data_IF_590224972154
#
_entry.id   IF_590224972154
#
_cell.length_a   1.000
_cell.length_b   1.000
_cell.length_c   1.000
_cell.angle_alpha   90.00
_cell.angle_beta   90.00
_cell.angle_gamma   90.00
#
_symmetry.space_group_name_H-M   'P 1'
#
loop_
_entity.id
_entity.type
_entity.pdbx_description
1 polymer ?
#
# COMPACT_ATOMS: atom_id res chain seq x y z
N UNK A 1 12.24 26.58 8.62
CA UNK A 1 11.07 26.05 7.87
C UNK A 1 9.45 26.93 8.58
N UNK A 2 8.61 27.54 7.84
CA UNK A 2 6.87 27.97 8.78
C UNK A 2 6.99 26.66 9.50
N UNK A 3 6.45 27.17 10.60
CA UNK A 3 5.84 26.36 11.75
C UNK A 3 4.50 26.07 11.22
N UNK A 4 4.19 24.73 11.18
CA UNK A 4 2.56 24.21 10.32
C UNK A 4 1.89 24.41 11.64
N UNK A 5 0.68 24.98 11.28
CA UNK A 5 -0.41 25.31 12.14
C UNK A 5 -1.75 24.29 11.93
N UNK A 6 -1.83 24.14 10.56
CA UNK A 6 -3.16 24.39 9.96
C UNK A 6 -3.07 23.11 8.92
N UNK A 7 -3.96 21.94 9.35
CA UNK A 7 -3.91 20.42 8.62
C UNK A 7 -4.98 20.15 8.22
N UNK A 8 -5.49 19.85 6.59
CA UNK A 8 -6.50 19.68 6.01
C UNK A 8 -6.22 17.91 6.22
N UNK A 9 -7.51 17.22 6.84
CA UNK A 9 -6.97 15.76 6.69
C UNK A 9 -8.15 15.04 5.46
N UNK A 10 -7.51 15.11 4.11
CA UNK A 10 -8.71 14.59 3.32
C UNK A 10 -8.83 13.26 3.15
N UNK A 11 -9.73 12.88 2.59
CA UNK A 11 -10.60 11.44 3.22
C UNK A 11 -11.62 11.06 2.35
N UNK A 12 -12.60 9.65 2.31
CA UNK A 12 -12.91 9.68 1.51
C UNK A 12 -12.76 8.89 -0.27
N UNK A 13 -13.31 9.51 -0.80
CA UNK A 13 -13.48 9.31 -2.65
C UNK A 13 -14.54 8.36 -2.93
N UNK A 14 -14.37 7.72 -4.14
CA UNK A 14 -15.26 6.76 -4.78
C UNK A 14 -14.99 5.30 -4.48
N UNK A 15 -13.61 4.71 -3.90
CA UNK A 15 -13.20 3.38 -3.04
C UNK A 15 -14.11 2.61 -2.70
N UNK A 16 -13.84 1.45 -2.65
CA UNK A 16 -14.64 0.47 -1.74
C UNK A 16 -14.26 0.35 -0.76
N UNK A 17 -12.69 1.04 -0.48
CA UNK A 17 -12.28 1.17 0.79
C UNK A 17 -12.25 2.36 1.42
N UNK A 18 -13.56 3.50 0.97
CA UNK A 18 -14.40 4.69 1.90
C UNK A 18 -14.13 4.39 3.70
N UNK A 19 -14.78 3.39 4.00
CA UNK A 19 -14.66 3.20 5.35
C UNK A 19 -13.41 3.21 5.89
N UNK A 20 -12.36 2.40 5.37
CA UNK A 20 -11.28 2.43 5.74
C UNK A 20 -10.89 3.99 6.21
N UNK A 21 -10.52 4.74 4.56
CA UNK A 21 -10.16 5.78 4.50
C UNK A 21 -10.83 7.03 5.95
N UNK A 22 -12.09 7.13 5.83
CA UNK A 22 -12.97 7.54 7.11
C UNK A 22 -12.38 7.11 8.55
N UNK A 23 -12.51 5.84 8.82
CA UNK A 23 -10.99 5.45 9.90
C UNK A 23 -10.20 5.85 10.35
N UNK A 24 -9.50 5.82 8.88
CA UNK A 24 -7.90 5.97 8.95
C UNK A 24 -8.02 7.91 9.10
N UNK A 25 -8.54 8.82 8.81
CA UNK A 25 -8.80 10.33 9.15
C UNK A 25 -9.14 10.61 10.80
N UNK A 26 -10.25 9.44 11.15
CA UNK A 26 -10.47 9.69 12.44
C UNK A 26 -9.44 9.64 13.33
N UNK A 27 -8.53 8.52 13.15
CA UNK A 27 -7.64 8.07 14.20
C UNK A 27 -6.25 9.53 13.87
N UNK A 28 -6.11 9.67 13.01
CA UNK A 28 -5.28 10.60 12.15
C UNK A 28 -5.59 12.09 12.73
N UNK A 29 -6.99 12.16 12.66
CA UNK A 29 -7.06 13.87 13.12
C UNK A 29 -7.34 14.02 14.54
N UNK A 30 -7.48 13.01 15.62
CA UNK A 30 -7.87 12.62 17.07
C UNK A 30 -6.07 12.82 17.16
N UNK A 31 -4.89 12.40 16.35
CA UNK A 31 -3.82 12.61 16.99
C UNK A 31 -2.70 13.46 16.76
N UNK A 32 -3.35 14.14 15.50
CA UNK A 32 -2.91 15.40 15.28
C UNK A 32 -3.45 16.37 16.29
N UNK A 33 -4.57 16.86 16.33
CA UNK A 33 -5.36 17.71 17.48
C UNK A 33 -4.64 17.69 18.94
N UNK A 34 -3.93 16.46 19.25
CA UNK A 34 -3.43 16.27 20.19
C UNK A 34 -2.14 16.83 20.52
N UNK A 35 -1.69 16.45 19.36
CA UNK A 35 -0.19 17.54 19.18
C UNK A 35 -0.45 19.04 19.10
N UNK A 36 -1.47 19.47 19.17
CA UNK A 36 -1.69 21.02 19.58
C UNK A 36 -2.15 21.68 17.94
N UNK A 37 -2.26 20.54 16.24
CA UNK A 37 -2.55 21.08 15.23
C UNK A 37 -4.15 21.81 15.17
N UNK A 38 -4.26 22.65 14.31
CA UNK A 38 -5.69 22.98 14.02
C UNK A 38 -5.56 21.83 12.41
N UNK A 39 -7.04 21.38 12.92
CA UNK A 39 -7.16 19.97 12.12
C UNK A 39 -8.07 20.59 11.40
N UNK A 40 -8.40 20.25 9.84
CA UNK A 40 -9.94 20.29 9.71
C UNK A 40 -10.00 18.85 8.74
N UNK A 41 -11.51 18.34 8.75
CA UNK A 41 -11.03 16.81 8.16
C UNK A 41 -12.26 17.22 7.06
N UNK A 42 -11.81 16.95 5.44
CA UNK A 42 -12.65 17.69 4.11
C UNK A 42 -12.68 15.63 3.89
N UNK A 43 -14.14 15.64 3.74
CA UNK A 43 -14.56 14.19 2.72
C UNK A 43 -14.54 14.54 1.03
N UNK A 44 -13.69 13.76 0.43
CA UNK A 44 -13.20 13.82 -0.88
C UNK A 44 -14.73 13.00 -1.42
N UNK A 45 -15.51 14.10 -2.10
CA UNK A 45 -16.74 13.70 -3.45
C UNK A 45 -16.43 12.96 -4.58
N UNK A 46 -17.67 12.43 -5.69
CA UNK A 46 -16.95 12.53 -6.49
C UNK A 46 -16.40 13.72 -7.54
N UNK A 47 -16.81 14.81 -7.45
CA UNK A 47 -16.29 16.15 -7.80
C UNK A 47 -15.17 16.47 -7.19
N UNK A 48 -14.07 16.04 -7.26
CA UNK A 48 -12.75 16.23 -6.44
C UNK A 48 -12.30 17.55 -6.71
N UNK A 49 -12.87 18.42 -7.54
CA UNK A 49 -12.54 19.92 -8.11
C UNK A 49 -13.42 21.38 -6.74
N UNK A 50 -14.62 20.52 -6.48
CA UNK A 50 -14.94 21.75 -5.22
C UNK A 50 -14.26 21.39 -4.14
N UNK A 51 -13.52 20.80 -3.09
CA UNK A 51 -13.28 20.28 -2.40
C UNK A 51 -11.68 20.76 -2.48
N UNK A 52 -11.31 20.63 -3.87
CA UNK A 52 -9.63 21.05 -3.48
C UNK A 52 -9.76 22.45 -3.34
N UNK A 53 -10.86 23.68 -4.35
CA UNK A 53 -10.69 24.69 -3.78
C UNK A 53 -11.03 24.94 -2.85
N UNK A 54 -11.43 24.34 -1.63
CA UNK A 54 -11.61 25.06 -0.08
C UNK A 54 -10.29 24.53 0.15
N UNK A 55 -8.96 24.09 -0.17
CA UNK A 55 -7.66 23.47 1.15
C UNK A 55 -7.25 25.07 0.57
N UNK A 56 -7.49 25.93 -0.29
CA UNK A 56 -6.49 26.97 -0.16
C UNK A 56 -5.59 27.57 0.68
N UNK A 57 -5.88 27.42 1.76
CA UNK A 57 -5.43 28.26 3.09
C UNK A 57 -4.72 27.28 4.40
N UNK A 58 -4.18 26.37 3.85
CA UNK A 58 -3.71 25.14 4.59
C UNK A 58 -1.97 24.86 4.23
N UNK A 59 -1.19 24.38 5.64
CA UNK A 59 0.02 24.77 5.49
C UNK A 59 0.36 23.41 5.34
N UNK A 60 -0.50 21.77 4.76
CA UNK A 60 -0.46 21.00 4.61
C UNK A 60 -1.80 20.32 4.28
N UNK A 61 -1.80 19.45 3.20
CA UNK A 61 -2.50 17.86 3.86
C UNK A 61 -2.37 16.60 3.54
N UNK A 62 -2.89 16.58 4.98
CA UNK A 62 -2.88 14.91 5.56
C UNK A 62 -3.82 14.03 4.43
N UNK A 63 -3.16 13.34 3.88
CA UNK A 63 -3.47 12.15 2.57
C UNK A 63 -4.04 10.80 3.20
N UNK A 64 -5.79 10.67 4.14
CA UNK A 64 -6.04 9.56 4.50
C UNK A 64 -7.01 8.95 3.72
N UNK A 65 -6.71 9.27 2.22
CA UNK A 65 -7.41 8.47 1.20
C UNK A 65 -7.02 7.10 0.96
N UNK A 66 -7.79 6.14 0.73
CA UNK A 66 -7.53 4.70 -0.15
C UNK A 66 -8.23 4.15 -0.96
N UNK A 67 -7.77 3.89 -1.56
CA UNK A 67 -7.97 2.97 -3.61
C UNK A 67 -8.27 4.16 -4.13
N UNK A 68 -8.63 4.12 -5.30
CA UNK A 68 -8.52 4.93 -6.35
C UNK A 68 -7.78 5.52 -6.85
N UNK A 69 -8.75 7.34 -6.87
CA UNK A 69 -7.85 8.45 -7.06
C UNK A 69 -6.75 9.02 -5.98
N UNK A 70 -6.73 8.37 -4.56
CA UNK A 70 -5.88 8.83 -3.73
C UNK A 70 -4.74 7.68 -3.36
N UNK A 71 -4.63 6.76 -4.49
CA UNK A 71 -3.32 5.45 -4.67
C UNK A 71 -2.62 5.19 -6.57
N UNK A 72 -3.31 6.30 -6.84
CA UNK A 72 -3.28 6.67 -8.16
C UNK A 72 -2.18 7.46 -9.07
N UNK A 73 -2.10 8.15 -7.83
CA UNK A 73 -0.91 9.28 -8.62
C UNK A 73 -2.01 10.47 -8.81
N UNK A 74 -3.12 10.31 -9.20
CA UNK A 74 -3.86 11.60 -9.86
C UNK A 74 -4.12 12.69 -8.87
N UNK A 75 -4.25 12.13 -7.67
CA UNK A 75 -4.16 13.46 -6.89
C UNK A 75 -3.05 14.28 -6.16
N UNK A 76 -2.34 13.81 -6.36
CA UNK A 76 -0.86 14.35 -5.80
C UNK A 76 -0.33 14.95 -7.18
N UNK A 77 -0.34 14.52 -8.30
CA UNK A 77 -0.38 15.42 -9.60
C UNK A 77 -1.43 16.65 -9.06
N UNK A 78 -2.60 16.39 -9.43
CA UNK A 78 -3.27 17.74 -8.98
C UNK A 78 -2.72 18.96 -7.58
N UNK A 79 -2.32 18.55 -6.66
CA UNK A 79 -1.34 18.92 -5.61
C UNK A 79 -0.69 19.76 -6.01
N UNK A 80 0.31 19.01 -7.09
CA UNK A 80 1.90 18.90 -7.18
C UNK A 80 1.19 20.86 -8.37
N UNK A 81 0.60 20.93 -8.95
CA UNK A 81 -0.28 21.76 -10.25
C UNK A 81 -0.76 23.00 -9.71
N UNK A 82 -1.17 22.79 -8.43
CA UNK A 82 -1.93 24.03 -7.48
C UNK A 82 -1.17 24.14 -6.44
N UNK A 83 -0.05 23.58 -6.39
CA UNK A 83 1.09 24.39 -5.27
C UNK A 83 0.75 24.11 -4.00
N UNK A 84 -0.01 22.72 -3.63
CA UNK A 84 -0.77 22.78 -2.49
C UNK A 84 0.63 21.53 -1.65
N UNK A 85 0.89 21.85 -0.42
CA UNK A 85 1.57 20.72 0.06
C UNK A 85 0.99 19.30 0.84
N UNK A 86 1.26 18.50 0.56
CA UNK A 86 0.94 17.32 1.15
C UNK A 86 1.34 16.00 1.50
N UNK A 87 1.18 15.18 2.32
CA UNK A 87 1.46 13.91 3.13
C UNK A 87 1.91 12.94 1.85
N UNK A 88 3.42 11.94 1.89
CA UNK A 88 3.30 11.31 0.89
C UNK A 88 4.48 11.61 -0.20
N UNK A 89 4.29 10.47 -1.22
CA UNK A 89 4.66 10.50 -2.15
C UNK A 89 4.66 11.35 -3.27
N UNK A 90 5.59 11.02 -4.01
CA UNK A 90 5.37 12.02 -5.68
C UNK A 90 4.39 10.97 -6.50
N UNK A 91 3.54 11.90 -7.02
CA UNK A 91 2.19 11.38 -8.47
C UNK A 91 3.56 10.37 -8.95
N UNK A 92 4.19 10.47 -9.28
CA UNK A 92 5.01 9.52 -10.35
C UNK A 92 4.86 8.20 -9.46
N UNK A 93 5.73 8.46 -8.15
CA UNK A 93 5.66 6.99 -7.20
C UNK A 93 4.94 6.26 -6.88
N UNK A 94 3.80 7.14 -6.99
CA UNK A 94 2.23 6.50 -6.67
C UNK A 94 1.47 5.93 -7.64
N UNK A 95 1.91 6.63 -8.84
CA UNK A 95 1.28 5.90 -9.95
C UNK A 95 1.97 4.68 -10.27
N UNK A 96 3.35 4.31 -10.18
CA UNK A 96 4.21 3.06 -10.15
C UNK A 96 3.44 2.36 -9.79
N UNK A 97 3.47 2.52 -8.34
CA UNK A 97 3.67 1.53 -7.52
C UNK A 97 1.85 0.80 -7.15
N UNK A 98 1.15 1.67 -7.58
CA UNK A 98 -0.24 0.78 -7.98
C UNK A 98 -0.03 0.06 -9.22
N UNK A 99 0.37 0.42 -10.06
CA UNK A 99 0.55 -0.95 -11.26
C UNK A 99 1.06 -1.81 -11.36
N UNK A 100 0.51 -3.11 -10.64
CA UNK A 100 1.20 -4.40 -10.20
C UNK A 100 2.26 -4.88 -11.82
N UNK A 101 2.54 -4.31 -12.61
CA UNK A 101 3.07 -4.59 -13.83
C UNK A 101 4.49 -3.55 -13.71
N UNK A 102 4.13 -2.45 -13.67
CA UNK A 102 5.28 -1.83 -13.87
C UNK A 102 5.88 -1.68 -11.89
N UNK A 103 5.32 -1.96 -11.14
CA UNK A 103 5.98 -1.86 -9.50
C UNK A 103 6.82 -3.30 -9.91
N UNK A 104 6.46 -4.49 -10.51
CA UNK A 104 7.10 -5.68 -10.80
C UNK A 104 8.34 -5.38 -11.49
N UNK A 105 8.44 -4.37 -12.86
CA UNK A 105 9.24 -4.14 -13.53
C UNK A 105 10.74 -3.47 -12.84
N UNK A 106 10.30 -2.60 -11.57
CA UNK A 106 10.68 -1.56 -10.86
C UNK A 106 11.67 -2.83 -9.73
N UNK A 107 10.61 -3.74 -9.21
CA UNK A 107 11.65 -4.92 -7.89
C UNK A 107 12.58 -5.80 -8.98
N UNK A 108 12.28 -6.16 -9.87
CA UNK A 108 12.93 -6.82 -10.67
C UNK A 108 14.28 -6.43 -11.09
N UNK A 109 13.88 -4.78 -11.73
CA UNK A 109 15.41 -4.30 -12.12
C UNK A 109 16.25 -3.93 -11.02
N UNK A 110 15.68 -4.28 -9.73
CA UNK A 110 16.53 -4.40 -8.03
C UNK A 110 17.19 -5.28 -7.87
N UNK A 111 16.93 -6.49 -8.56
CA UNK A 111 17.57 -8.09 -8.23
C UNK A 111 16.11 -8.51 -7.20
N UNK A 112 15.20 -8.29 -6.99
CA UNK A 112 14.23 -8.73 -6.38
C UNK A 112 13.12 -9.58 -7.48
N UNK A 113 13.16 -10.90 -6.68
CA UNK A 113 12.58 -11.85 -7.25
C UNK A 113 10.91 -11.68 -7.54
N UNK A 114 10.26 -11.85 -8.29
CA UNK A 114 8.88 -11.50 -8.93
C UNK A 114 8.43 -13.27 -8.95
N UNK A 115 7.46 -13.21 -8.90
CA UNK A 115 6.38 -14.38 -9.57
C UNK A 115 6.52 -14.73 -10.61
N UNK A 116 6.52 -15.42 -11.82
CA UNK A 116 6.55 -14.82 -13.33
C UNK A 116 5.37 -14.83 -13.99
N UNK A 117 5.34 -13.56 -14.48
CA UNK A 117 4.26 -13.11 -15.46
C UNK A 117 3.98 -14.35 -16.69
N UNK A 118 2.25 -14.53 -17.01
CA UNK A 118 2.36 -15.60 -17.89
C UNK A 118 1.11 -14.90 -18.52
N UNK A 119 1.38 -15.43 -19.84
CA UNK A 119 0.36 -14.59 -21.24
C UNK A 119 -0.80 -15.41 -21.08
N UNK A 120 -1.98 -15.04 -21.07
CA UNK A 120 -2.78 -15.64 -21.27
C UNK A 120 -3.77 -16.41 -22.11
N UNK A 121 -3.32 -15.92 -23.05
CA UNK A 121 -3.27 -16.87 -24.84
C UNK A 121 -1.94 -17.93 -24.68
N UNK A 122 -1.10 -18.03 -23.66
CA UNK A 122 -0.08 -19.16 -23.52
C UNK A 122 -0.14 -19.78 -22.80
N UNK A 123 -1.25 -20.10 -21.70
CA UNK A 123 -1.22 -20.56 -20.16
C UNK A 123 -1.55 -22.11 -20.83
N UNK A 124 -0.33 -23.18 -19.89
CA UNK A 124 -0.58 -24.80 -20.48
C UNK A 124 -0.85 -25.17 -18.92
N UNK A 125 -1.18 -26.78 -18.74
CA UNK A 125 -1.68 -27.16 -18.13
C UNK A 125 -0.24 -27.23 -17.20
N UNK A 126 0.73 -27.41 -16.84
CA UNK A 126 1.57 -27.56 -16.09
C UNK A 126 2.25 -26.12 -15.30
N UNK A 127 1.61 -24.58 -15.92
CA UNK A 127 1.88 -23.70 -15.41
C UNK A 127 1.13 -23.43 -13.73
N UNK A 128 -0.21 -24.38 -13.79
CA UNK A 128 -0.72 -24.12 -12.42
C UNK A 128 -0.39 -24.90 -11.45
N UNK A 129 -0.63 -24.20 -10.44
CA UNK A 129 -1.68 -23.18 -9.94
C UNK A 129 -0.89 -21.82 -10.16
N UNK A 130 -2.06 -21.09 -10.93
CA UNK A 130 -2.22 -19.84 -11.11
C UNK A 130 -2.74 -18.79 -10.33
N UNK A 131 -2.83 -17.28 -10.13
CA UNK A 131 -3.35 -16.34 -9.81
C UNK A 131 -3.28 -15.12 -10.94
N UNK A 132 -5.11 -14.88 -10.72
CA UNK A 132 -5.52 -13.47 -11.14
C UNK A 132 -5.43 -12.43 -10.33
N UNK A 133 -5.32 -11.43 -10.99
CA UNK A 133 -5.13 -10.45 -9.61
C UNK A 133 -5.25 -8.99 -11.04
N UNK A 134 -6.37 -7.66 -10.64
CA UNK A 134 -6.89 -6.89 -11.11
C UNK A 134 -5.36 -6.09 -11.64
N UNK A 135 -4.91 -5.55 -12.58
CA UNK A 135 -3.58 -4.35 -12.74
C UNK A 135 -3.27 -3.44 -11.73
N UNK A 136 -4.61 -2.42 -11.46
CA UNK A 136 -4.60 -1.35 -10.75
C UNK A 136 -6.00 -1.53 -9.53
N UNK A 137 -5.56 -2.37 -9.33
CA UNK A 137 -6.48 -3.00 -7.83
C UNK A 137 -5.79 -3.17 -6.37
N UNK A 138 -6.64 -2.24 -5.21
CA UNK A 138 -6.32 -2.57 -3.64
C UNK A 138 -6.54 -3.83 -3.57
N UNK A 139 -6.60 -3.93 -1.87
CA UNK A 139 -7.38 -4.78 -0.81
C UNK A 139 -7.63 -6.12 -1.46
N UNK A 140 -6.46 -6.67 -2.28
CA UNK A 140 -6.81 -8.09 -2.72
C UNK A 140 -8.25 -8.53 -3.49
N UNK A 141 -8.81 -7.22 -3.75
CA UNK A 141 -9.96 -7.36 -4.64
C UNK A 141 -9.86 -8.27 -6.18
N UNK A 142 -10.58 -8.75 -6.36
CA UNK A 142 -10.89 -9.60 -7.41
C UNK A 142 -9.48 -10.58 -7.88
N UNK A 143 -9.19 -11.00 -7.15
CA UNK A 143 -7.30 -11.84 -6.90
C UNK A 143 -8.58 -13.42 -6.80
N UNK A 144 -7.93 -14.25 -7.92
CA UNK A 144 -8.75 -15.51 -7.97
C UNK A 144 -7.51 -16.50 -8.04
N UNK A 145 -7.79 -17.48 -7.38
CA UNK A 145 -6.38 -18.69 -7.81
C UNK A 145 -7.11 -19.67 -8.41
N UNK A 146 -6.74 -20.43 -9.25
CA UNK A 146 -6.62 -21.26 -10.09
C UNK A 146 -6.20 -22.50 -10.06
N UNK A 147 -6.18 -23.73 -9.63
CA UNK A 147 -5.69 -24.88 -9.35
C UNK A 147 -5.34 -26.02 -10.93
N UNK A 148 -6.38 -25.89 -11.66
CA UNK A 148 -5.81 -26.37 -12.79
C UNK A 148 -6.37 -25.70 -13.96
N UNK A 149 -6.17 -25.77 -15.50
CA UNK A 149 -6.45 -25.04 -16.35
C UNK A 149 -7.93 -25.42 -17.09
N UNK A 150 -8.83 -26.18 -16.12
CA UNK A 150 -10.24 -26.22 -16.63
C UNK A 150 -11.16 -25.81 -16.28
N UNK A 151 -10.76 -25.02 -14.77
CA UNK A 151 -10.81 -24.19 -13.87
C UNK A 151 -10.85 -22.79 -14.39
N UNK A 152 -9.63 -22.76 -14.95
CA UNK A 152 -9.05 -20.88 -15.69
C UNK A 152 -10.37 -20.65 -16.81
N UNK A 153 -10.42 -21.95 -17.92
CA UNK A 153 -10.86 -21.91 -19.19
C UNK A 153 -12.34 -21.47 -18.91
N UNK A 154 -13.20 -22.25 -17.74
CA UNK A 154 -14.68 -21.81 -18.21
C UNK A 154 -14.60 -20.50 -17.08
N UNK A 155 -14.00 -19.98 -16.06
CA UNK A 155 -13.86 -18.59 -15.69
C UNK A 155 -13.61 -17.65 -17.00
N UNK A 156 -12.45 -17.92 -17.68
CA UNK A 156 -12.48 -16.40 -18.64
C UNK A 156 -13.14 -16.54 -19.58
N UNK A 157 -13.85 -17.80 -20.06
CA UNK A 157 -15.13 -17.71 -21.16
C UNK A 157 -15.84 -16.69 -20.50
N UNK A 158 -16.46 -16.97 -19.40
CA UNK A 158 -17.60 -16.82 -18.69
C UNK A 158 -16.91 -14.75 -18.28
N UNK A 159 -15.66 -14.31 -18.44
CA UNK A 159 -15.71 -13.06 -17.80
C UNK A 159 -14.70 -12.33 -19.17
N UNK A 160 -15.60 -12.33 -20.22
CA UNK A 160 -14.19 -11.42 -21.51
C UNK A 160 -14.13 -9.97 -20.98
N UNK A 161 -14.49 -9.76 -20.24
CA UNK A 161 -13.62 -8.26 -19.60
C UNK A 161 -12.04 -8.57 -19.19
N UNK A 162 -11.59 -9.44 -18.55
CA UNK A 162 -10.24 -9.97 -18.11
C UNK A 162 -9.51 -9.34 -18.30
N UNK A 163 -9.46 -8.92 -19.84
CA UNK A 163 -8.47 -8.24 -21.26
C UNK A 163 -7.57 -7.53 -20.10
N UNK A 164 -7.74 -7.12 -19.03
CA UNK A 164 -6.74 -6.08 -17.95
C UNK A 164 -6.79 -7.06 -17.18
N UNK A 165 -6.68 -8.37 -17.24
CA UNK A 165 -5.77 -8.56 -15.76
C UNK A 165 -4.34 -9.24 -15.87
N UNK A 166 -3.71 -8.99 -14.64
CA UNK A 166 -2.07 -9.44 -14.41
C UNK A 166 -2.52 -11.18 -14.11
N UNK A 167 -1.70 -12.23 -14.56
CA UNK A 167 -1.65 -13.52 -14.54
C UNK A 167 -0.22 -13.88 -14.28
N UNK A 168 -0.44 -14.67 -12.87
CA UNK A 168 1.56 -14.99 -12.63
C UNK A 168 0.88 -16.67 -12.23
N UNK A 169 2.22 -16.84 -11.84
CA UNK A 169 2.66 -18.05 -11.03
C UNK A 169 2.08 -17.95 -9.65
N UNK A 170 1.29 -18.95 -9.38
CA UNK A 170 0.92 -18.50 -8.03
C UNK A 170 2.03 -19.38 -6.86
N UNK A 171 2.76 -18.53 -5.63
CA UNK A 171 3.54 -18.93 -5.09
C UNK A 171 2.80 -18.95 -3.93
N UNK A 172 3.20 -20.63 -2.89
CA UNK A 172 2.49 -21.17 -1.99
C UNK A 172 3.99 -20.19 -0.87
N UNK A 173 3.42 -19.61 0.06
CA UNK A 173 4.32 -19.25 1.08
C UNK A 173 3.72 -19.15 2.02
N UNK A 174 4.68 -18.15 3.21
CA UNK A 174 3.98 -16.99 4.43
C UNK A 174 4.71 -15.76 3.49
N UNK A 175 3.00 -15.06 4.40
CA UNK A 175 3.41 -13.49 4.26
C UNK A 175 3.98 -12.70 5.16
N UNK A 176 4.59 -11.79 4.39
CA UNK A 176 5.35 -10.61 5.33
C UNK A 176 4.88 -9.57 4.82
N UNK A 177 5.01 -8.61 5.62
CA UNK A 177 5.33 -6.52 5.35
C UNK A 177 6.27 -6.19 6.10
N UNK A 178 6.78 -5.25 5.48
CA UNK A 178 7.51 -4.08 5.55
C UNK A 178 7.72 -2.54 6.03
N UNK A 179 7.07 -2.24 6.53
CA UNK A 179 7.04 -0.50 6.88
C UNK A 179 8.27 0.11 6.15
N UNK A 180 8.19 1.38 5.92
CA UNK A 180 9.65 2.00 5.66
C UNK A 180 8.96 3.66 6.26
N UNK A 181 9.60 4.02 6.92
CA UNK A 181 9.46 5.63 7.47
C UNK A 181 10.56 6.53 6.79
N UNK A 182 10.53 7.37 6.20
CA UNK A 182 11.79 7.61 5.37
C UNK A 182 13.08 7.03 5.40
N UNK A 183 14.05 6.90 5.83
CA UNK A 183 15.23 6.33 5.72
C UNK A 183 15.45 4.40 6.50
N UNK A 184 14.17 4.87 7.55
CA UNK A 184 14.08 4.17 8.59
C UNK A 184 13.25 2.59 8.26
N UNK A 185 13.75 1.49 8.32
CA UNK A 185 13.02 0.38 7.77
C UNK A 185 12.43 -0.45 9.20
N UNK A 186 11.26 -0.48 9.48
CA UNK A 186 10.27 -1.00 10.35
C UNK A 186 11.04 -2.31 10.82
N UNK A 187 9.97 -2.75 12.07
CA UNK A 187 10.30 -4.53 12.46
C UNK A 187 8.93 -4.95 10.93
N UNK A 188 9.67 -6.15 10.59
CA UNK A 188 9.48 -7.47 10.22
C UNK A 188 7.30 -7.50 10.42
N UNK A 189 6.54 -7.52 9.71
CA UNK A 189 5.21 -7.67 10.60
C UNK A 189 4.75 -9.55 9.34
N UNK A 190 4.76 -10.64 10.38
CA UNK A 190 4.15 -11.77 9.35
C UNK A 190 2.74 -11.73 9.39
N UNK A 191 1.96 -12.02 8.61
CA UNK A 191 0.56 -12.17 8.01
C UNK A 191 0.12 -14.02 8.34
N UNK A 192 -0.68 -14.63 9.34
CA UNK A 192 -1.21 -15.97 9.46
C UNK A 192 -2.76 -15.77 8.64
N UNK A 193 -2.98 -16.36 7.87
CA UNK A 193 -4.38 -16.61 7.88
C UNK A 193 -4.41 -17.83 8.05
N UNK A 194 -5.58 -18.06 8.76
CA UNK A 194 -6.10 -19.36 9.26
C UNK A 194 -6.71 -19.79 8.12
N UNK A 195 -7.13 -19.27 6.77
CA UNK A 195 -7.91 -20.29 6.13
C UNK A 195 -7.68 -19.22 4.45
N UNK A 196 -7.41 -20.34 3.54
CA UNK A 196 -7.03 -19.43 2.22
C UNK A 196 -5.56 -18.36 1.98
N UNK A 197 -5.53 -17.43 1.56
CA UNK A 197 -4.96 -16.28 1.35
C UNK A 197 -5.25 -14.95 1.76
N UNK A 198 -4.61 -14.34 2.21
CA UNK A 198 -4.62 -13.09 2.48
C UNK A 198 -5.96 -11.96 1.86
N UNK A 199 -7.04 -12.15 1.45
CA UNK A 199 -8.39 -11.44 0.83
C UNK A 199 -8.70 -10.43 1.72
N UNK A 200 -9.16 -9.82 1.06
CA UNK A 200 -10.19 -8.59 1.78
C UNK A 200 -11.17 -9.47 2.95
N UNK A 201 -11.25 -10.29 3.04
CA UNK A 201 -12.45 -10.25 3.90
C UNK A 201 -11.56 -11.01 5.23
N UNK A 202 -10.04 -11.67 5.04
CA UNK A 202 -8.96 -11.41 5.71
C UNK A 202 -8.40 -10.48 6.37
N UNK A 203 -8.56 -9.77 5.80
CA UNK A 203 -7.78 -8.48 5.89
C UNK A 203 -8.64 -7.42 7.05
N UNK A 204 -10.39 -7.82 6.86
CA UNK A 204 -10.81 -6.40 7.61
C UNK A 204 -11.95 -7.31 8.41
N UNK A 205 -12.02 -8.73 8.35
CA UNK A 205 -12.71 -9.66 9.63
C UNK A 205 -11.67 -9.98 10.84
N UNK A 206 -12.14 -9.55 12.22
CA UNK A 206 -11.37 -9.86 13.55
C UNK A 206 -11.42 -11.19 13.57
N UNK A 207 -10.00 -11.16 13.73
CA UNK A 207 -9.50 -12.67 13.59
C UNK A 207 -9.42 -13.78 12.83
N UNK A 208 -9.59 -13.13 11.62
CA UNK A 208 -9.45 -14.11 10.21
C UNK A 208 -7.92 -14.21 10.11
N UNK A 209 -7.28 -12.96 10.45
CA UNK A 209 -5.92 -13.12 10.27
C UNK A 209 -4.90 -12.94 11.39
N UNK A 210 -4.08 -13.50 12.16
CA UNK A 210 -3.01 -13.39 13.16
C UNK A 210 -1.66 -12.56 12.62
N UNK A 211 -1.89 -11.53 13.03
CA UNK A 211 -0.44 -10.64 12.62
C UNK A 211 0.48 -9.99 13.75
N UNK A 212 1.77 -10.83 13.49
CA UNK A 212 2.80 -11.17 14.33
C UNK A 212 3.83 -9.79 14.39
N UNK A 213 4.01 -9.15 15.26
CA UNK A 213 5.42 -8.23 14.54
C UNK A 213 5.95 -8.06 16.10
N UNK A 214 7.32 -8.27 15.72
CA UNK A 214 8.55 -8.34 15.37
C UNK A 214 7.92 -9.88 14.85
N UNK A 215 7.72 -10.47 13.43
CA UNK A 215 7.94 -11.41 13.05
C UNK A 215 8.76 -12.55 13.52
N UNK A 216 8.81 -13.82 14.17
CA UNK A 216 9.28 -15.02 14.57
C UNK A 216 9.70 -15.90 13.54
N UNK A 217 10.64 -14.54 12.80
CA UNK A 217 11.81 -15.50 11.72
C UNK A 217 13.34 -15.49 12.18
N UNK A 218 14.36 -15.99 11.50
CA UNK A 218 15.70 -15.74 11.31
C UNK A 218 15.71 -14.47 11.28
N UNK A 219 16.84 -14.22 11.84
CA UNK A 219 17.60 -12.83 11.67
C UNK A 219 17.91 -12.64 10.69
N UNK A 220 18.33 -14.03 9.45
CA UNK A 220 18.86 -13.78 8.05
C UNK A 220 17.69 -13.32 7.18
N UNK A 221 16.51 -14.14 7.38
CA UNK A 221 15.79 -13.73 6.64
C UNK A 221 15.24 -12.52 7.10
N UNK A 222 14.91 -12.04 8.15
CA UNK A 222 14.71 -10.67 8.44
C UNK A 222 15.06 -9.77 7.92
N UNK A 223 16.68 -9.76 7.75
CA UNK A 223 17.44 -8.54 6.86
C UNK A 223 17.14 -8.81 5.90
N UNK A 224 16.66 -9.69 4.97
CA UNK A 224 16.93 -10.14 3.74
C UNK A 224 15.24 -9.41 3.47
N UNK A 225 14.10 -9.57 4.07
CA UNK A 225 12.75 -8.92 3.92
C UNK A 225 13.32 -7.56 4.09
N UNK A 226 13.92 -7.02 4.90
CA UNK A 226 14.24 -5.68 5.25
C UNK A 226 14.83 -4.98 4.15
N UNK A 227 16.05 -5.10 3.93
CA UNK A 227 17.25 -5.11 2.99
C UNK A 227 16.34 -5.09 1.36
N UNK A 228 15.54 -5.97 1.00
CA UNK A 228 14.37 -6.26 -0.08
C UNK A 228 13.72 -4.88 -0.35
N UNK A 229 12.92 -4.54 0.62
CA UNK A 229 12.06 -3.67 1.24
C UNK A 229 12.48 -1.99 0.84
N UNK A 230 13.41 -1.99 1.20
CA UNK A 230 14.65 -0.64 1.17
C UNK A 230 15.21 -0.54 -0.39
N UNK A 231 15.40 -1.63 -1.06
CA UNK A 231 15.59 -1.50 -2.15
C UNK A 231 14.33 -1.01 -2.75
N UNK A 232 13.22 -1.50 -2.99
CA UNK A 232 12.51 -1.53 -3.75
C UNK A 232 11.61 0.07 -3.36
N UNK A 233 11.77 0.55 -2.41
CA UNK A 233 11.31 2.08 -1.59
C UNK A 233 12.06 2.84 -2.73
N UNK A 234 13.90 2.34 -2.66
CA UNK A 234 14.74 3.70 -3.12
C UNK A 234 14.20 3.36 -4.98
N UNK A 235 14.01 2.45 -5.19
CA UNK A 235 13.68 2.32 -7.17
C UNK A 235 12.12 2.44 -6.97
N UNK A 236 11.60 2.78 -6.61
CA UNK A 236 10.04 3.22 -6.82
C UNK A 236 10.31 4.33 -6.77
N UNK A 237 11.16 5.32 -6.15
CA UNK A 237 11.44 6.44 -5.82
C UNK A 237 10.38 7.42 -4.73
N UNK A 238 9.86 6.23 -3.51
CA UNK A 238 9.37 6.31 -2.58
C UNK A 238 10.37 7.45 -1.73
N UNK A 239 9.76 8.04 -1.09
CA UNK A 239 10.61 9.50 0.29
C UNK A 239 10.06 9.69 1.17
N UNK A 240 8.98 9.43 1.63
CA UNK A 240 8.46 9.72 3.08
C UNK A 240 7.70 8.16 3.59
N UNK A 241 6.95 7.34 2.88
CA UNK A 241 6.58 6.24 3.35
C UNK A 241 5.98 5.39 2.84
N UNK A 242 6.29 3.78 3.10
CA UNK A 242 5.85 2.84 2.51
C UNK A 242 5.89 1.65 3.26
N UNK A 243 4.53 0.60 2.43
CA UNK A 243 4.41 -0.48 3.22
C UNK A 243 4.74 -1.09 1.82
N UNK A 244 5.87 -2.61 1.80
CA UNK A 244 6.05 -4.11 1.06
C UNK A 244 5.72 -5.02 1.44
N UNK A 245 4.62 -5.61 0.18
CA UNK A 245 4.45 -6.99 0.99
C UNK A 245 5.18 -7.92 0.32
N UNK A 246 5.30 -9.36 0.67
CA UNK A 246 6.33 -9.78 0.25
C UNK A 246 6.06 -11.57 0.76
N UNK A 247 5.90 -12.41 -0.33
CA UNK A 247 5.79 -14.27 0.03
C UNK A 247 7.13 -14.46 0.11
N UNK A 248 7.50 -15.52 1.17
CA UNK A 248 8.31 -16.64 1.51
C UNK A 248 7.76 -18.22 1.37
N UNK A 249 8.21 -18.75 0.36
CA UNK A 249 8.37 -19.57 0.09
C UNK A 249 8.70 -21.10 0.95
N UNK A 250 9.15 -22.18 0.67
CA UNK A 250 9.43 -23.24 1.59
C UNK A 250 10.65 -23.71 1.31
N UNK A 251 11.11 -23.07 0.54
CA UNK A 251 12.52 -22.81 -0.15
C UNK A 251 13.47 -21.48 0.60
N UNK A 252 12.57 -20.67 1.24
CA UNK A 252 12.95 -19.25 1.65
C UNK A 252 13.43 -18.67 0.74
N UNK A 253 12.97 -17.92 -0.44
CA UNK A 253 12.79 -17.61 -1.38
C UNK A 253 12.12 -16.54 -1.29
N UNK A 254 12.32 -14.71 -1.32
CA UNK A 254 11.25 -13.93 -1.07
C UNK A 254 11.06 -13.42 -2.36
N UNK A 255 9.53 -13.38 -2.31
CA UNK A 255 9.00 -12.61 -3.53
C UNK A 255 8.22 -11.76 -3.07
N UNK A 256 8.60 -10.51 -4.13
CA UNK A 256 7.47 -9.21 -4.32
C UNK A 256 6.34 -9.62 -4.48
N UNK A 257 5.27 -9.34 -3.85
CA UNK A 257 3.82 -9.30 -4.31
C UNK A 257 3.14 -7.25 -4.70
N UNK A 258 3.40 -6.53 -3.59
CA UNK A 258 2.89 -5.33 -4.15
C UNK A 258 3.91 -4.18 -3.01
N UNK A 259 4.31 -2.95 -3.11
CA UNK A 259 4.01 -1.54 -2.89
C UNK A 259 3.03 -0.42 -2.31
N UNK A 260 2.68 -0.29 -1.09
CA UNK A 260 1.71 0.60 -0.78
C UNK A 260 2.49 1.91 -0.46
N UNK A 261 1.87 3.05 -1.15
CA UNK A 261 2.67 4.18 -1.69
C UNK A 261 1.52 5.41 -0.32
N UNK A 262 0.18 5.09 0.27
CA UNK A 262 -0.36 5.41 1.16
C UNK A 262 -1.14 4.49 1.96
N UNK A 263 0.12 3.65 3.17
CA UNK A 263 -0.29 2.32 3.45
C UNK A 263 -1.58 2.64 4.80
N UNK A 264 -2.41 2.07 4.89
CA UNK A 264 -3.40 1.86 5.88
C UNK A 264 -3.23 2.40 7.52
N UNK A 265 -4.08 3.40 7.64
CA UNK A 265 -3.51 4.41 8.90
C UNK A 265 -4.28 3.95 9.99
N UNK A 266 -4.87 3.08 10.69
CA UNK A 266 -5.62 2.78 11.49
C UNK A 266 -4.85 2.12 12.42
N UNK A 267 -5.86 1.76 13.67
CA UNK A 267 -4.73 0.97 15.02
C UNK A 267 -4.51 -0.21 14.30
N UNK A 268 -5.21 -0.69 13.33
CA UNK A 268 -4.93 -2.48 13.16
C UNK A 268 -4.64 -2.59 11.94
N UNK A 269 -4.12 -1.59 11.11
CA UNK A 269 -3.29 -1.10 10.00
C UNK A 269 -2.33 -1.81 9.93
N UNK A 270 -1.16 -2.40 9.50
CA UNK A 270 -0.10 -2.75 9.33
C UNK A 270 1.41 -1.92 9.71
N UNK A 271 1.11 -0.92 9.07
CA UNK A 271 2.48 0.23 9.40
C UNK A 271 2.58 0.91 10.61
N UNK A 272 1.31 1.07 11.42
CA UNK A 272 1.37 1.64 12.32
C UNK A 272 1.89 0.74 13.55
N UNK A 273 1.30 -0.46 13.55
CA UNK A 273 1.97 -1.52 14.21
C UNK A 273 3.36 -2.16 14.12
N UNK A 274 3.84 -1.60 12.75
CA UNK A 274 4.99 -1.88 12.68
C UNK A 274 6.03 -0.64 13.36
N UNK A 275 5.27 0.42 13.12
CA UNK A 275 5.92 1.84 13.68
C UNK A 275 6.26 1.16 15.22
N UNK A 276 5.08 1.48 15.64
CA UNK A 276 5.03 0.83 17.49
C UNK A 276 5.56 -0.46 18.03
N UNK A 277 6.12 -0.96 17.28
CA UNK A 277 7.21 -2.19 17.46
C UNK A 277 8.70 -1.53 17.59
N UNK A 278 8.84 -0.43 16.45
CA UNK A 278 9.84 0.16 16.61
C UNK A 278 9.90 1.42 17.77
N UNK A 279 8.84 1.29 18.67
CA UNK A 279 9.43 2.52 19.69
C UNK A 279 8.70 3.59 18.69
N UNK A 280 8.00 4.06 18.11
CA UNK A 280 7.03 5.13 17.61
C UNK A 280 5.92 5.07 17.55
N UNK A 281 4.92 5.45 18.25
CA UNK A 281 3.68 5.71 18.73
C UNK A 281 2.69 6.28 17.55
N UNK A 282 1.37 6.23 17.40
CA UNK A 282 0.98 6.70 16.24
C UNK A 282 0.74 8.34 15.84
N UNK A 283 0.88 8.69 17.58
CA UNK A 283 1.02 10.65 17.04
C UNK A 283 2.24 10.72 16.22
N UNK A 284 3.08 10.30 17.03
CA UNK A 284 4.48 10.80 16.38
C UNK A 284 4.80 10.15 14.88
N UNK A 285 4.06 8.87 14.45
CA UNK A 285 4.20 8.61 12.78
C UNK A 285 3.43 9.36 12.28
N UNK A 286 2.75 10.28 12.31
CA UNK A 286 1.52 11.08 11.96
C UNK A 286 1.96 12.46 11.62
N UNK A 287 3.14 12.94 12.61
CA UNK A 287 3.97 13.51 12.80
C UNK A 287 5.46 13.72 11.87
N UNK A 288 5.97 12.80 11.96
CA UNK A 288 6.89 12.04 10.89
C UNK A 288 7.04 12.63 9.92
N UNK A 289 5.92 11.29 9.19
CA UNK A 289 5.09 11.97 7.66
C UNK A 289 4.61 13.36 7.57
N UNK A 290 4.23 14.00 8.58
CA UNK A 290 4.29 15.60 7.97
C UNK A 290 5.56 16.11 7.73
N UNK A 291 6.76 15.47 8.88
CA UNK A 291 8.06 16.41 8.70
C UNK A 291 8.76 15.78 7.13
N UNK A 292 8.47 14.46 7.05
CA UNK A 292 9.30 13.87 5.90
C UNK A 292 8.81 14.59 4.62
N UNK A 293 7.46 14.49 4.24
CA UNK A 293 6.60 15.39 3.40
C UNK A 293 7.47 16.69 3.26
N UNK A 294 7.51 17.62 3.95
CA UNK A 294 7.50 18.78 3.84
C UNK A 294 9.26 18.65 3.32
N UNK A 295 10.00 18.51 4.18
CA UNK A 295 11.62 18.29 3.91
C UNK A 295 11.95 18.20 2.45
N UNK A 296 11.09 17.33 1.50
CA UNK A 296 10.92 16.39 0.48
C UNK A 296 10.25 18.06 -0.55
N UNK A 297 9.33 18.25 -0.22
CA UNK A 297 8.57 19.77 -0.76
C UNK A 297 9.41 21.01 -0.50
N UNK A 298 10.17 21.31 -0.08
CA UNK A 298 11.36 22.29 0.05
C UNK A 298 12.43 22.34 -0.53
N UNK A 299 12.82 21.20 -1.19
CA UNK A 299 13.51 21.47 -1.81
C UNK A 299 13.25 21.88 -3.80
#
# INVERSE_FOLDING_TARGET
MAIIKKIVVLYGGLSEEREVSENSAKEISKSLLTLGYDVISIDLSQDCSYEIGEIEKVDIVFLATHGGIGENGKLQAIFDVEKIDYTGNSFLSTAISMDKKLSKIVASSVGIKCASNLMVDRIQANDFPIVIKPIRSGSSKGIKIFQNKKQFDIYYKEHPELGSVFVEKYIKGREFSVGILGETVLPVIEIKVKNGFYDYNNKYTVGAAEEVVPAKISEKLTHTLQKSAYKIHKALGFNVYSRTDFIVDEKGDVYFIESNSLPGMTKTSLLPQEAKAAGIDFPNLCERIIELSREIRSQ
#
